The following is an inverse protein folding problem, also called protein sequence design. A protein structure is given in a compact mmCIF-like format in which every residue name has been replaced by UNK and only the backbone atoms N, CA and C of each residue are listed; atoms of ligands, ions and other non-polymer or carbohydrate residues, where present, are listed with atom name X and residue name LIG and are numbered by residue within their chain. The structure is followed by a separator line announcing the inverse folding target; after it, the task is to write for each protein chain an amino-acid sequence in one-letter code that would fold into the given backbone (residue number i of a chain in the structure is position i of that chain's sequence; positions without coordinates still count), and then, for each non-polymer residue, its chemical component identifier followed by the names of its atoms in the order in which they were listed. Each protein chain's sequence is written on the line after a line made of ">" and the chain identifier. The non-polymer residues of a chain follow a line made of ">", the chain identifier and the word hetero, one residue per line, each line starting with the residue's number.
data_IF_620714719179
#
_entry.id   IF_620714719179
#
_cell.length_a   1.000
_cell.length_b   1.000
_cell.length_c   1.000
_cell.angle_alpha   90.00
_cell.angle_beta   90.00
_cell.angle_gamma   90.00
#
_symmetry.space_group_name_H-M   'P 1'
#
loop_
_entity.id
_entity.type
_entity.pdbx_description
1 polymer ?
#
# COMPACT_ATOMS: atom_id res chain seq x y z
N UNK A 1 -8.95 12.98 -8.31
CA UNK A 1 -7.66 11.60 -8.27
C UNK A 1 -6.84 12.31 -7.35
N UNK A 2 -6.22 12.35 -6.67
CA UNK A 2 -5.10 12.87 -5.59
C UNK A 2 -3.95 11.77 -5.35
N UNK A 3 -3.06 12.56 -5.97
CA UNK A 3 -1.37 12.06 -5.95
C UNK A 3 -0.33 12.56 -5.41
N UNK A 4 0.25 11.96 -4.29
CA UNK A 4 1.12 12.39 -3.65
C UNK A 4 2.62 11.33 -3.62
N UNK A 5 3.87 12.09 -3.36
CA UNK A 5 4.82 11.53 -2.87
C UNK A 5 5.28 11.05 -1.48
N UNK A 6 6.11 9.92 -0.95
CA UNK A 6 6.65 9.80 0.13
C UNK A 6 7.34 8.60 0.45
N UNK A 7 7.96 8.19 1.70
CA UNK A 7 9.09 7.87 2.19
C UNK A 7 8.39 6.32 2.61
N UNK A 8 8.74 5.09 2.49
CA UNK A 8 7.95 4.09 3.39
C UNK A 8 8.90 3.17 3.92
N UNK A 9 8.72 3.67 5.15
CA UNK A 9 9.88 3.03 6.28
C UNK A 9 8.79 2.11 7.18
N UNK A 10 9.48 0.08 6.92
CA UNK A 10 8.45 -0.74 7.29
C UNK A 10 7.20 -1.04 6.36
N UNK A 11 6.31 -0.42 7.39
CA UNK A 11 4.74 -0.85 7.33
C UNK A 11 4.47 0.20 6.89
N UNK A 12 5.01 1.78 7.27
CA UNK A 12 4.52 2.85 7.42
C UNK A 12 4.82 3.66 6.18
N UNK A 13 3.96 4.62 5.51
CA UNK A 13 4.04 5.74 4.47
C UNK A 13 3.84 6.72 4.87
N UNK A 14 5.06 7.48 4.75
CA UNK A 14 5.26 9.19 5.32
C UNK A 14 5.27 9.87 3.93
N UNK A 15 3.85 10.50 3.96
CA UNK A 15 3.32 11.19 2.91
C UNK A 15 3.94 12.73 3.29
N UNK A 16 3.93 13.39 2.42
CA UNK A 16 4.48 14.74 2.15
C UNK A 16 3.23 15.75 2.63
N UNK A 17 2.10 15.13 1.76
CA UNK A 17 0.39 15.25 2.28
C UNK A 17 0.03 14.38 3.28
N UNK A 18 -0.63 14.84 4.62
CA UNK A 18 -0.70 13.75 5.45
C UNK A 18 -2.50 13.80 5.74
N UNK A 19 -2.89 14.71 5.15
CA UNK A 19 -4.18 15.72 5.14
C UNK A 19 -5.40 14.64 5.09
N UNK A 20 -6.17 14.60 6.53
CA UNK A 20 -6.72 12.95 6.21
C UNK A 20 -8.36 12.71 5.24
N UNK A 21 -9.02 14.11 4.71
CA UNK A 21 -9.65 14.42 3.82
C UNK A 21 -9.07 13.12 2.28
N UNK A 22 -7.67 13.21 2.08
CA UNK A 22 -7.29 12.48 1.14
C UNK A 22 -6.92 11.21 1.30
N UNK A 23 -7.74 10.43 2.43
CA UNK A 23 -7.02 8.91 3.05
C UNK A 23 -8.41 8.06 3.39
N UNK A 24 -9.43 9.18 4.43
CA UNK A 24 -10.01 8.31 5.68
C UNK A 24 -11.51 8.45 4.56
N UNK A 25 -11.50 6.98 4.56
CA UNK A 25 -12.72 5.76 3.93
C UNK A 25 -12.18 5.77 2.44
N UNK A 26 -10.97 5.93 1.78
CA UNK A 26 -10.66 5.78 0.18
C UNK A 26 -9.89 4.48 0.21
N UNK A 27 -10.04 3.77 -0.53
CA UNK A 27 -8.64 2.89 -1.20
C UNK A 27 -7.74 3.77 -1.69
N UNK A 28 -6.54 3.64 -1.33
CA UNK A 28 -5.11 3.93 -2.10
C UNK A 28 -4.63 3.15 -2.69
N UNK A 29 -3.93 3.57 -3.80
CA UNK A 29 -3.10 2.46 -4.43
C UNK A 29 -1.12 3.75 -4.15
N UNK A 30 -0.64 2.66 -3.41
CA UNK A 30 0.79 3.17 -3.28
C UNK A 30 1.91 2.23 -4.01
N UNK A 31 2.22 3.82 -5.28
CA UNK A 31 3.10 3.21 -6.14
C UNK A 31 4.99 3.52 -5.60
N UNK A 32 5.32 2.23 -5.41
CA UNK A 32 6.90 2.33 -4.76
C UNK A 32 7.95 2.62 -6.00
N UNK A 33 8.44 4.39 -6.01
CA UNK A 33 9.60 3.91 -6.96
C UNK A 33 10.59 3.68 -6.26
N UNK A 34 11.41 2.85 -6.54
CA UNK A 34 12.80 2.04 -6.06
C UNK A 34 13.77 2.87 -6.75
N UNK A 35 14.48 3.53 -6.73
CA UNK A 35 15.57 3.99 -7.28
C UNK A 35 16.70 2.88 -7.84
N UNK A 36 16.74 1.79 -7.73
CA UNK A 36 17.52 0.41 -7.92
C UNK A 36 17.10 0.57 -9.52
N UNK A 37 16.18 0.76 -9.99
CA UNK A 37 15.34 0.49 -11.04
C UNK A 37 16.39 1.70 -12.13
N UNK A 38 17.41 2.67 -11.60
CA UNK A 38 17.82 3.83 -12.55
C UNK A 38 19.83 3.06 -13.18
N UNK A 39 20.12 2.22 -12.53
CA UNK A 39 21.44 1.73 -12.34
C UNK A 39 21.39 0.87 -12.92
N UNK A 40 20.87 -0.35 -14.16
CA UNK A 40 20.92 -1.18 -14.99
C UNK A 40 21.23 -3.08 -13.72
N UNK A 41 20.52 -2.82 -12.64
CA UNK A 41 20.76 -4.12 -11.80
C UNK A 41 19.32 -4.24 -11.29
N UNK A 42 18.95 -4.88 -11.94
CA UNK A 42 17.97 -5.55 -11.30
C UNK A 42 17.04 -5.90 -12.08
N UNK A 43 16.70 -7.05 -13.25
CA UNK A 43 15.21 -7.11 -13.56
C UNK A 43 14.57 -8.16 -12.43
N UNK A 44 13.98 -6.86 -11.75
CA UNK A 44 12.59 -7.36 -11.09
C UNK A 44 11.42 -6.95 -12.12
N UNK A 45 11.13 -7.64 -12.47
CA UNK A 45 9.76 -7.16 -13.56
C UNK A 45 8.65 -7.49 -12.55
N UNK A 46 8.07 -6.51 -12.57
CA UNK A 46 6.96 -5.96 -11.58
C UNK A 46 5.83 -6.62 -12.22
N UNK A 47 5.45 -7.88 -11.56
CA UNK A 47 3.94 -8.55 -11.40
C UNK A 47 3.03 -7.68 -11.73
N UNK A 48 2.26 -7.32 -12.61
CA UNK A 48 1.31 -6.78 -13.31
C UNK A 48 0.11 -8.11 -12.61
N UNK A 49 -0.58 -7.64 -11.79
CA UNK A 49 -1.75 -8.69 -11.30
C UNK A 49 -3.12 -7.95 -11.50
N UNK A 50 -4.00 -8.32 -12.09
CA UNK A 50 -5.39 -7.97 -12.29
C UNK A 50 -6.13 -7.02 -11.19
N UNK A 51 -6.75 -6.46 -11.41
CA UNK A 51 -7.54 -5.55 -9.96
C UNK A 51 -8.26 -6.49 -9.22
N UNK A 52 -8.86 -7.50 -9.62
CA UNK A 52 -9.89 -8.62 -9.20
C UNK A 52 -8.85 -9.27 -8.32
N UNK A 53 -7.38 -9.46 -8.69
CA UNK A 53 -6.61 -10.42 -7.70
C UNK A 53 -5.84 -9.40 -6.92
N UNK A 54 -6.02 -7.57 -6.57
CA UNK A 54 -5.51 -7.20 -5.62
C UNK A 54 -6.71 -6.80 -4.97
N UNK A 55 -7.77 -6.85 -5.41
CA UNK A 55 -9.04 -6.60 -4.19
C UNK A 55 -8.87 -7.58 -3.82
N UNK A 56 -8.97 -8.96 -4.01
CA UNK A 56 -9.34 -10.14 -3.05
C UNK A 56 -8.14 -10.28 -1.74
N UNK A 57 -6.87 -9.80 -2.67
CA UNK A 57 -5.77 -9.58 -1.55
C UNK A 57 -6.01 -8.75 -0.32
N UNK A 58 -6.42 -7.71 -0.98
CA UNK A 58 -6.73 -6.55 -0.18
C UNK A 58 -7.60 -7.09 1.03
N UNK A 59 -9.03 -7.47 0.63
CA UNK A 59 -9.89 -8.07 1.51
C UNK A 59 -9.42 -8.74 2.71
N UNK A 60 -8.72 -9.81 1.75
CA UNK A 60 -8.23 -11.33 2.86
C UNK A 60 -7.32 -10.42 4.06
N UNK A 61 -6.61 -9.25 3.46
CA UNK A 61 -5.51 -8.91 4.83
C UNK A 61 -6.76 -7.88 5.78
N UNK A 62 -7.51 -7.02 5.07
CA UNK A 62 -8.21 -6.25 6.23
C UNK A 62 -9.18 -7.13 6.94
N UNK A 63 -9.83 -8.30 6.40
CA UNK A 63 -10.53 -9.48 7.55
C UNK A 63 -9.55 -9.95 8.42
N UNK A 64 -8.70 -10.51 8.28
CA UNK A 64 -7.20 -11.15 8.86
C UNK A 64 -7.19 -9.97 10.29
N UNK A 65 -6.63 -8.61 9.61
CA UNK A 65 -6.69 -7.40 10.60
C UNK A 65 -7.81 -7.37 11.33
N UNK A 66 -8.96 -7.35 11.74
CA UNK A 66 -9.90 -7.42 11.78
C UNK A 66 -10.00 -8.04 12.61
N UNK A 67 -10.00 -9.38 12.38
CA UNK A 67 -10.13 -10.61 13.67
C UNK A 67 -8.77 -10.61 14.25
N UNK A 68 -7.75 -10.23 14.20
CA UNK A 68 -6.18 -9.72 15.01
C UNK A 68 -6.99 -9.05 16.06
N UNK A 69 -7.35 -7.72 15.39
CA UNK A 69 -7.90 -6.40 16.57
C UNK A 69 -8.98 -7.18 17.68
N UNK A 70 -9.79 -8.11 17.49
CA UNK A 70 -10.93 -8.23 17.51
C UNK A 70 -10.42 -9.88 19.29
N UNK A 71 -9.77 -9.97 18.93
CA UNK A 71 -8.74 -10.70 19.79
C UNK A 71 -7.77 -10.52 20.68
N UNK A 72 -7.33 -8.95 20.51
CA UNK A 72 -6.86 -8.32 21.30
C UNK A 72 -7.84 -7.07 22.51
N UNK A 73 -8.66 -7.24 21.64
CA UNK A 73 -9.73 -6.90 22.43
C UNK A 73 -10.91 -7.54 23.92
N UNK A 74 -9.94 -8.79 23.40
CA UNK A 74 -10.62 -9.85 24.77
C UNK A 74 -9.50 -9.83 26.18
#
# INVERSE_FOLDING_TARGET
>A
MFATTGIIQGNTVLTNDYSLEHYNGRKVIITVLDEDFSAGKTEKTFQTVSDETLLAASDALINQNMEAYRELAK
#
